data_IF_509922141514
#
_entry.id   IF_509922141514
#
_cell.length_a   1.000
_cell.length_b   1.000
_cell.length_c   1.000
_cell.angle_alpha   90.00
_cell.angle_beta   90.00
_cell.angle_gamma   90.00
#
_symmetry.space_group_name_H-M   'P 1'
#
loop_
_entity.id
_entity.type
_entity.pdbx_description
1 polymer ?
#
# COMPACT_ATOMS: atom_id res chain seq x y z
N UNK A 1 -11.22 2.85 -32.05
CA UNK A 1 -9.32 2.72 -31.76
C UNK A 1 -9.19 1.57 -30.65
N UNK A 2 -7.95 1.18 -30.80
CA UNK A 2 -7.41 -0.25 -29.90
C UNK A 2 -6.61 0.66 -28.21
N UNK A 3 -7.34 0.45 -27.42
CA UNK A 3 -6.49 0.71 -26.36
C UNK A 3 -5.12 0.51 -26.27
N UNK A 4 -4.11 1.71 -25.47
CA UNK A 4 -2.63 1.48 -25.56
C UNK A 4 -2.18 0.81 -24.34
N UNK A 5 -1.86 -0.15 -25.14
CA UNK A 5 -1.74 -1.42 -23.75
C UNK A 5 -0.53 -1.05 -22.94
N UNK A 6 0.27 -0.21 -23.15
CA UNK A 6 1.51 0.17 -22.72
C UNK A 6 1.40 1.25 -21.41
N UNK A 7 0.18 1.92 -21.87
CA UNK A 7 -0.42 2.79 -20.74
C UNK A 7 -0.90 2.24 -19.30
N UNK A 8 -1.03 1.08 -19.68
CA UNK A 8 -1.56 0.07 -18.65
C UNK A 8 -0.72 -0.82 -17.49
N UNK A 9 0.55 -1.23 -18.51
CA UNK A 9 1.55 -1.53 -17.71
C UNK A 9 2.56 -0.21 -16.91
N UNK A 10 2.56 0.83 -17.21
CA UNK A 10 3.18 1.99 -16.79
C UNK A 10 2.01 2.34 -15.77
N UNK A 11 0.61 2.84 -15.58
CA UNK A 11 -0.47 3.45 -14.64
C UNK A 11 0.20 1.75 -13.40
N UNK A 12 0.27 0.63 -13.30
CA UNK A 12 0.45 -0.44 -12.63
C UNK A 12 1.54 0.24 -11.96
N UNK A 13 3.04 0.49 -12.69
CA UNK A 13 4.17 0.93 -11.67
C UNK A 13 3.97 2.21 -11.13
N UNK A 14 3.28 3.11 -11.63
CA UNK A 14 3.04 4.46 -11.08
C UNK A 14 2.41 3.82 -9.88
N UNK A 15 1.16 3.27 -9.79
CA UNK A 15 0.55 2.58 -8.54
C UNK A 15 1.29 2.42 -7.37
N UNK A 16 2.42 1.28 -7.77
CA UNK A 16 3.69 0.87 -6.90
C UNK A 16 4.17 1.83 -6.23
N UNK A 17 4.75 2.72 -6.94
CA UNK A 17 5.85 3.74 -6.81
C UNK A 17 5.08 4.42 -5.69
N UNK A 18 3.82 5.52 -6.11
CA UNK A 18 2.83 6.20 -5.24
C UNK A 18 2.73 5.73 -4.21
N UNK A 19 2.18 4.36 -3.95
CA UNK A 19 1.65 3.31 -2.51
C UNK A 19 2.70 3.19 -1.52
N UNK A 20 4.44 3.05 -2.35
CA UNK A 20 5.32 2.74 -1.94
C UNK A 20 6.15 4.23 -1.30
N UNK A 21 5.96 5.24 -1.91
CA UNK A 21 6.64 6.82 -1.33
C UNK A 21 5.44 7.32 -0.55
N UNK A 22 4.65 7.20 -0.73
CA UNK A 22 3.47 7.36 0.73
C UNK A 22 3.65 7.04 1.44
N UNK A 23 4.25 5.56 1.88
CA UNK A 23 4.18 5.04 3.01
C UNK A 23 5.03 5.31 3.57
N UNK A 24 6.15 5.45 2.73
CA UNK A 24 7.98 6.13 3.57
C UNK A 24 7.98 7.38 3.92
N UNK A 25 6.87 8.00 3.25
CA UNK A 25 6.63 9.16 3.70
C UNK A 25 5.96 9.30 5.08
N UNK A 26 5.13 8.76 5.33
CA UNK A 26 3.91 8.93 6.13
C UNK A 26 4.45 7.87 7.34
N UNK A 27 5.53 6.77 7.32
CA UNK A 27 5.68 5.65 8.83
C UNK A 27 7.04 5.94 8.42
N UNK A 28 8.21 6.67 7.97
CA UNK A 28 9.48 6.76 7.76
C UNK A 28 9.99 7.51 9.03
N UNK A 29 9.40 8.51 9.35
CA UNK A 29 9.78 9.36 10.76
C UNK A 29 9.19 8.38 12.09
N UNK A 30 8.66 7.62 12.25
CA UNK A 30 7.92 6.77 12.89
C UNK A 30 8.75 5.39 13.03
N UNK A 31 9.56 4.92 12.07
CA UNK A 31 10.20 3.90 12.02
C UNK A 31 11.65 4.00 12.39
N UNK A 32 12.07 5.72 12.19
CA UNK A 32 13.40 6.26 12.49
C UNK A 32 14.04 6.73 13.77
N UNK A 33 12.21 7.21 14.50
CA UNK A 33 12.45 7.13 16.14
C UNK A 33 12.93 5.77 16.85
N UNK A 34 12.80 4.95 16.81
CA UNK A 34 13.34 3.82 17.16
C UNK A 34 12.48 3.31 18.45
N UNK A 35 11.00 3.55 18.50
CA UNK A 35 10.24 3.26 19.76
C UNK A 35 9.61 2.18 19.59
N UNK A 36 10.63 0.74 19.68
CA UNK A 36 10.06 -0.34 19.91
C UNK A 36 9.09 -0.95 20.86
N UNK A 37 9.04 0.11 22.01
CA UNK A 37 7.95 -0.65 22.43
C UNK A 37 6.44 -0.35 22.13
N UNK A 38 6.26 0.37 21.43
CA UNK A 38 5.22 1.03 20.79
C UNK A 38 4.30 0.55 19.51
N UNK A 39 3.17 0.14 19.81
CA UNK A 39 2.37 -0.11 18.61
C UNK A 39 2.17 0.38 17.54
N UNK A 40 2.38 2.32 17.02
CA UNK A 40 2.47 2.87 16.21
C UNK A 40 3.73 2.40 15.04
N UNK A 41 4.93 1.81 16.08
CA UNK A 41 6.37 1.49 15.28
C UNK A 41 6.04 0.15 14.88
N UNK A 42 5.55 -0.62 15.08
CA UNK A 42 5.07 -1.90 14.52
C UNK A 42 4.13 -1.68 13.40
N UNK A 43 3.16 -0.76 13.40
CA UNK A 43 1.84 -0.89 12.21
C UNK A 43 2.89 0.05 11.51
N UNK A 44 3.66 1.20 11.81
CA UNK A 44 4.36 1.76 10.67
C UNK A 44 5.34 0.82 10.08
N UNK A 45 6.21 -0.21 10.73
CA UNK A 45 6.93 -1.13 9.94
C UNK A 45 6.42 -2.15 9.35
N UNK A 46 5.42 -2.26 9.33
CA UNK A 46 4.13 -3.35 8.59
C UNK A 46 3.57 -2.84 7.50
N UNK A 47 3.74 -1.50 7.14
CA UNK A 47 3.47 -0.73 6.16
C UNK A 47 4.29 -0.56 5.38
N UNK A 48 5.63 -0.25 5.81
CA UNK A 48 6.58 -0.23 4.80
C UNK A 48 7.50 -0.93 4.44
N UNK A 49 7.26 -2.58 4.94
CA UNK A 49 7.79 -3.78 4.88
C UNK A 49 7.05 -4.13 3.56
N UNK A 50 5.48 -4.50 3.83
CA UNK A 50 4.71 -5.29 3.05
C UNK A 50 4.49 -4.17 1.70
N UNK A 51 4.83 -2.53 1.50
CA UNK A 51 4.73 -1.42 0.48
C UNK A 51 5.83 -1.87 -0.08
N UNK A 52 7.36 -2.21 0.78
CA UNK A 52 8.29 -2.46 -0.03
C UNK A 52 8.79 -4.07 -1.33
N UNK A 53 7.71 -5.05 -0.49
CA UNK A 53 7.37 -6.21 -0.89
C UNK A 53 6.45 -6.08 -2.06
N UNK A 54 5.43 -5.42 -2.02
CA UNK A 54 4.42 -5.57 -3.23
C UNK A 54 5.35 -4.85 -4.80
N UNK A 55 6.19 -3.29 -4.16
CA UNK A 55 7.07 -2.69 -5.12
C UNK A 55 8.15 -4.06 -5.54
N UNK A 56 8.59 -4.62 -4.77
CA UNK A 56 9.95 -5.69 -5.37
C UNK A 56 8.55 -6.95 -5.99
N UNK A 57 7.70 -7.25 -5.82
CA UNK A 57 6.56 -7.97 -6.20
C UNK A 57 6.70 -7.73 -7.61
N UNK A 58 6.70 -6.70 -7.71
CA UNK A 58 6.20 -6.31 -9.42
C UNK A 58 7.16 -6.41 -10.37
N UNK A 59 9.05 -7.18 -9.81
CA UNK A 59 9.93 -7.32 -11.11
C UNK A 59 10.11 -8.97 -10.64
N UNK A 60 9.02 -9.63 -9.89
CA UNK A 60 9.12 -11.37 -9.72
C UNK A 60 7.99 -11.68 -11.05
N UNK A 61 8.57 -12.77 -12.01
CA UNK A 61 7.71 -13.81 -12.03
C UNK A 61 6.35 -14.42 -11.78
N UNK A 62 6.33 -14.70 -10.36
CA UNK A 62 5.31 -15.28 -9.52
C UNK A 62 4.97 -14.42 -8.88
N UNK A 63 2.99 -14.39 -8.95
CA UNK A 63 2.14 -13.00 -8.65
C UNK A 63 2.08 -13.44 -7.29
N UNK A 64 2.34 -14.40 -6.13
CA UNK A 64 2.40 -14.52 -5.04
C UNK A 64 2.77 -13.46 -4.54
N UNK A 65 4.05 -13.17 -4.20
CA UNK A 65 4.53 -11.82 -3.39
C UNK A 65 3.84 -10.44 -3.68
N UNK A 66 3.18 -9.84 -4.70
CA UNK A 66 2.43 -9.18 -4.99
C UNK A 66 1.02 -9.26 -4.42
N UNK A 67 0.46 -10.34 -4.61
CA UNK A 67 -1.22 -10.83 -3.58
C UNK A 67 -1.21 -11.09 -2.43
N UNK A 68 0.11 -11.32 -1.59
CA UNK A 68 0.26 -11.80 0.09
C UNK A 68 0.57 -10.33 0.48
N UNK A 69 1.62 -9.81 -0.54
CA UNK A 69 2.26 -8.20 0.13
C UNK A 69 0.62 -6.98 0.44
N UNK A 70 -0.27 -7.37 -1.43
CA UNK A 70 -1.48 -6.34 -1.27
C UNK A 70 -2.47 -6.37 -0.58
N UNK A 71 -2.64 -8.04 0.03
CA UNK A 71 -3.57 -8.50 0.95
C UNK A 71 -3.62 -8.10 2.51
N UNK A 72 -1.95 -7.72 2.67
CA UNK A 72 -1.73 -7.80 4.05
C UNK A 72 -1.58 -5.55 4.42
N UNK A 73 -1.49 -5.42 2.81
CA UNK A 73 -1.51 -3.49 3.03
C UNK A 73 -3.02 -3.29 2.90
N UNK A 74 -4.34 -4.34 2.37
CA UNK A 74 -5.74 -3.85 2.51
C UNK A 74 -5.59 -4.31 4.01
N UNK A 75 -5.57 -5.48 4.85
CA UNK A 75 -5.99 -5.41 6.08
C UNK A 75 -4.74 -4.57 7.46
N UNK A 76 -4.00 -3.73 6.34
CA UNK A 76 -3.15 -2.32 7.38
C UNK A 76 -4.04 -1.72 7.17
N UNK A 77 -4.42 -1.08 5.86
CA UNK A 77 -5.49 0.17 5.56
C UNK A 77 -7.02 0.28 6.47
N UNK A 78 -7.63 -1.42 6.37
CA UNK A 78 -8.66 -1.22 6.61
C UNK A 78 -8.93 -0.97 8.47
N UNK A 79 -7.97 -1.97 9.22
CA UNK A 79 -7.41 -1.36 10.34
C UNK A 79 -6.88 0.08 10.58
N UNK A 80 -6.95 1.04 9.97
CA UNK A 80 -6.36 2.80 10.25
C UNK A 80 -7.22 3.32 9.89
N UNK A 81 -7.97 2.69 9.38
CA UNK A 81 -9.62 3.75 8.61
C UNK A 81 -10.43 3.10 10.22
N UNK A 82 -10.21 2.08 10.31
CA UNK A 82 -11.08 1.23 11.91
C UNK A 82 -10.55 2.47 12.96
N UNK A 83 -9.64 2.72 13.34
CA UNK A 83 -8.64 3.07 14.51
C UNK A 83 -8.99 4.69 14.31
N UNK A 84 -8.80 5.53 12.93
CA UNK A 84 -8.93 6.77 12.66
C UNK A 84 -10.37 7.24 12.25
N UNK A 85 -11.02 6.05 12.54
CA UNK A 85 -12.80 6.64 12.45
C UNK A 85 -12.93 7.87 12.56
N UNK A 86 -13.72 8.93 12.41
CA UNK A 86 -14.45 10.39 12.89
C UNK A 86 -15.79 10.45 12.01
N UNK A 87 -17.12 10.58 12.05
CA UNK A 87 -18.08 11.12 11.78
C UNK A 87 -18.28 11.57 10.76
N UNK A 88 -17.12 12.50 10.70
CA UNK A 88 -16.75 13.49 9.16
C UNK A 88 -16.03 12.87 8.28
N UNK A 89 -16.41 13.07 7.20
CA UNK A 89 -15.50 12.59 5.73
C UNK A 89 -14.03 13.71 5.63
N UNK A 90 -13.16 13.08 6.24
CA UNK A 90 -11.94 13.57 6.01
C UNK A 90 -10.83 13.27 4.76
N UNK A 91 -9.80 13.78 4.43
CA UNK A 91 -8.98 13.89 3.34
C UNK A 91 -8.21 12.51 3.65
N UNK A 92 -7.73 12.92 5.11
CA UNK A 92 -6.92 11.22 5.69
C UNK A 92 -7.90 10.33 5.40
N UNK A 93 -9.36 9.82 5.37
CA UNK A 93 -10.21 8.65 5.42
C UNK A 93 -10.07 8.37 3.39
N UNK A 94 -10.32 9.49 2.89
CA UNK A 94 -10.41 9.21 1.21
C UNK A 94 -8.78 8.53 0.98
N UNK A 95 -7.99 9.48 1.47
CA UNK A 95 -6.49 8.70 1.09
C UNK A 95 -6.32 7.34 1.44
N UNK A 96 -7.22 7.53 2.26
CA UNK A 96 -6.43 6.22 3.09
C UNK A 96 -7.82 4.66 2.53
N UNK A 97 -8.68 5.22 1.81
CA UNK A 97 -9.17 4.31 0.99
C UNK A 97 -9.02 4.40 -0.44
N UNK A 98 -8.10 5.02 -1.30
CA UNK A 98 -7.35 5.00 -2.44
C UNK A 98 -6.74 3.97 -2.24
N UNK A 99 -5.86 4.25 -1.29
CA UNK A 99 -4.21 2.90 -1.16
C UNK A 99 -5.09 1.98 -0.63
N UNK A 100 -6.30 1.90 -0.22
CA UNK A 100 -6.74 0.10 -0.15
C UNK A 100 -7.13 0.00 -1.05
N UNK A 101 -8.23 0.81 -2.06
CA UNK A 101 -8.52 0.58 -3.11
C UNK A 101 -7.19 -0.22 -4.37
N UNK A 102 -6.59 0.69 -4.28
CA UNK A 102 -4.94 -0.13 -4.67
C UNK A 102 -4.51 -1.04 -4.61
N UNK A 103 -4.27 -1.05 -2.99
CA UNK A 103 -4.08 -2.82 -2.63
C UNK A 103 -4.79 -3.61 -3.29
N UNK A 104 -5.90 -3.81 -3.01
CA UNK A 104 -7.27 -3.93 -3.32
C UNK A 104 -7.27 -4.80 -5.06
N UNK A 105 -6.84 -3.64 -5.57
CA UNK A 105 -6.37 -3.81 -7.06
C UNK A 105 -5.16 -5.12 -7.34
N UNK A 106 -4.20 -4.53 -6.62
CA UNK A 106 -2.99 -6.12 -6.67
C UNK A 106 -3.20 -6.82 -6.32
N UNK A 107 -4.32 -7.08 -4.96
CA UNK A 107 -4.68 -8.40 -4.71
C UNK A 107 -5.16 -9.00 -5.69
N UNK A 108 -6.14 -8.71 -6.14
CA UNK A 108 -7.12 -9.37 -7.58
C UNK A 108 -6.11 -9.58 -8.45
N UNK A 109 -5.66 -8.57 -9.28
CA UNK A 109 -4.66 -8.53 -10.21
C UNK A 109 -3.42 -9.38 -10.54
N UNK A 110 -2.51 -9.45 -9.27
CA UNK A 110 -1.15 -10.09 -8.94
C UNK A 110 -0.16 -9.25 -9.71
N UNK A 111 0.46 -9.47 -10.96
CA UNK A 111 1.25 -9.31 -12.09
C UNK A 111 0.49 -9.12 -13.19
N UNK A 112 -0.43 -9.33 -13.31
CA UNK A 112 -1.26 -9.29 -14.64
C UNK A 112 -1.54 -7.96 -14.90
#
# INVERSE_FOLDING_TARGET
>A
MKPVKSLLQLSKWLLRIALLTWLVLQHGQTILSLQYQTQPFYIALAFVLFGTLLFAGGFTSKPSLTVISALLLVLLFAYSLYLGFVPAVTTGQVLNLLLLSVSMYFMASGNK
#
